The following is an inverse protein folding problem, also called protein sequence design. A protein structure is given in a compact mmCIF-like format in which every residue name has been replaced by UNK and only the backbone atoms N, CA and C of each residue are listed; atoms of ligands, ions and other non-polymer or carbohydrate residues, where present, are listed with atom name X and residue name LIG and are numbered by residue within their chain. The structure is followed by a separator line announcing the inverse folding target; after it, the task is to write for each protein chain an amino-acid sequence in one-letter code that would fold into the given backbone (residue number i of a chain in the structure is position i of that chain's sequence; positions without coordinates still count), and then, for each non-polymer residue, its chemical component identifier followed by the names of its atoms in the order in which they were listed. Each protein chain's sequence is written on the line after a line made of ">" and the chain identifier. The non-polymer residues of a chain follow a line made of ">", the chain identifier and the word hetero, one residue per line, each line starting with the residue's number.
data_IF_372848624004
#
_entry.id   IF_372848624004
#
_cell.length_a   1.000
_cell.length_b   1.000
_cell.length_c   1.000
_cell.angle_alpha   90.00
_cell.angle_beta   90.00
_cell.angle_gamma   90.00
#
_symmetry.space_group_name_H-M   'P 1'
#
loop_
_entity.id
_entity.type
_entity.pdbx_description
1 polymer ?
#
# COMPACT_ATOMS: atom_id res chain seq x y z
N UNK A 1 22.50 37.79 17.98
CA UNK A 1 21.30 36.97 18.74
C UNK A 1 20.76 37.03 17.21
N UNK A 2 20.56 35.96 16.49
CA UNK A 2 19.51 36.16 15.50
C UNK A 2 18.32 35.56 15.94
N UNK A 3 16.88 35.95 15.99
CA UNK A 3 15.83 36.08 16.83
C UNK A 3 15.15 35.20 15.66
N UNK A 4 15.11 34.40 15.14
CA UNK A 4 13.92 33.08 13.98
C UNK A 4 12.45 34.08 13.69
N UNK A 5 11.89 34.26 12.67
CA UNK A 5 11.18 34.83 12.55
C UNK A 5 10.02 34.33 13.19
N UNK A 6 9.20 34.64 14.23
CA UNK A 6 7.95 33.94 14.75
C UNK A 6 7.21 33.93 13.31
N UNK A 7 6.74 32.41 13.96
CA UNK A 7 5.50 31.35 12.32
C UNK A 7 4.22 31.74 13.17
N UNK A 8 3.65 33.07 12.64
CA UNK A 8 2.27 33.41 12.82
C UNK A 8 1.33 31.79 12.36
N UNK A 9 1.17 31.64 13.61
CA UNK A 9 0.08 30.22 13.82
C UNK A 9 -1.26 30.97 13.39
N UNK A 10 -1.85 30.42 12.06
CA UNK A 10 -2.82 30.92 11.56
C UNK A 10 -3.78 29.70 11.88
N UNK A 11 -4.49 30.38 13.05
CA UNK A 11 -5.75 29.38 13.78
C UNK A 11 -6.78 28.52 12.43
N UNK A 12 -7.09 27.52 12.49
CA UNK A 12 -7.36 26.61 11.78
C UNK A 12 -8.77 26.09 12.95
N UNK A 13 -9.42 26.91 12.91
CA UNK A 13 -10.29 25.99 14.27
C UNK A 13 -11.51 25.21 13.18
N UNK A 14 -11.52 24.70 12.25
CA UNK A 14 -12.39 23.58 11.72
C UNK A 14 -11.71 22.31 10.76
N UNK A 15 -10.36 22.41 10.86
CA UNK A 15 -9.66 21.42 10.12
C UNK A 15 -9.21 20.46 11.73
N UNK A 16 -9.91 19.44 11.55
CA UNK A 16 -9.11 18.26 12.32
C UNK A 16 -7.74 17.83 12.06
N UNK A 17 -6.32 18.09 12.97
CA UNK A 17 -5.35 17.90 12.56
C UNK A 17 -4.97 16.89 13.74
N UNK A 18 -4.15 15.98 12.68
CA UNK A 18 -3.17 14.51 13.77
C UNK A 18 -1.85 15.17 14.77
N UNK A 19 -1.68 16.01 14.87
CA UNK A 19 -0.31 16.96 15.46
C UNK A 19 -0.95 18.44 15.70
N UNK A 20 -0.65 19.10 16.89
CA UNK A 20 -0.67 20.35 17.68
C UNK A 20 0.23 21.42 16.98
N UNK A 21 1.39 20.70 16.27
CA UNK A 21 2.33 22.03 16.23
C UNK A 21 1.84 22.77 14.89
N UNK A 22 2.15 23.94 14.56
CA UNK A 22 1.90 25.32 13.73
C UNK A 22 2.71 24.37 12.30
N UNK A 23 1.86 24.28 11.11
CA UNK A 23 2.31 24.02 10.03
C UNK A 23 2.18 24.97 8.86
N UNK A 24 3.92 25.41 8.04
CA UNK A 24 3.16 25.71 7.09
C UNK A 24 2.36 25.68 6.30
N UNK A 25 1.65 27.04 5.05
CA UNK A 25 0.63 27.01 4.76
C UNK A 25 1.07 27.12 3.60
N UNK A 26 1.32 26.00 2.27
CA UNK A 26 1.95 25.77 1.31
C UNK A 26 0.77 26.93 0.34
N UNK A 27 1.79 27.52 -0.60
CA UNK A 27 0.92 28.27 -1.17
C UNK A 27 1.08 27.65 -2.75
N UNK A 28 2.46 26.93 -4.15
CA UNK A 28 2.70 26.77 -4.45
C UNK A 28 3.69 25.74 -4.36
N UNK A 29 4.15 25.09 -5.51
CA UNK A 29 4.31 23.58 -6.30
C UNK A 29 4.97 23.41 -7.18
N UNK A 30 6.11 23.11 -7.21
CA UNK A 30 6.92 22.68 -8.59
C UNK A 30 8.03 21.95 -8.21
N UNK A 31 8.37 20.74 -9.35
CA UNK A 31 8.37 19.95 -9.55
C UNK A 31 9.28 18.77 -8.31
N UNK A 32 10.00 19.18 -7.75
CA UNK A 32 10.55 18.71 -6.37
C UNK A 32 10.05 19.76 -4.86
N UNK A 33 9.93 20.63 -5.50
CA UNK A 33 9.86 22.02 -4.55
C UNK A 33 8.32 22.65 -4.24
N UNK A 34 8.22 22.81 -2.81
CA UNK A 34 7.06 23.81 -2.11
C UNK A 34 7.60 25.13 -1.72
N UNK A 35 6.41 25.62 -1.46
CA UNK A 35 6.72 27.30 -1.25
C UNK A 35 5.07 27.40 -0.15
N UNK A 36 5.62 28.20 0.76
CA UNK A 36 4.50 28.62 1.62
C UNK A 36 4.52 29.86 1.65
N UNK A 37 3.15 30.47 1.77
CA UNK A 37 2.66 31.55 2.06
C UNK A 37 3.82 32.51 2.50
N UNK A 38 4.90 32.50 2.94
CA UNK A 38 5.71 33.56 3.19
C UNK A 38 7.22 33.81 2.41
N UNK A 39 6.71 33.14 1.49
CA UNK A 39 7.89 32.69 0.17
C UNK A 39 8.97 31.68 0.51
N UNK A 40 8.74 30.93 1.93
CA UNK A 40 10.25 29.94 1.88
C UNK A 40 10.22 28.84 1.40
N UNK A 41 11.17 28.12 0.93
CA UNK A 41 11.25 27.04 -0.33
C UNK A 41 11.74 26.01 0.56
N UNK A 42 10.94 25.00 0.24
CA UNK A 42 11.00 23.53 0.68
C UNK A 42 11.41 22.75 0.13
N UNK A 43 12.35 21.38 -0.39
CA UNK A 43 12.46 20.56 -0.55
C UNK A 43 11.25 19.19 -0.32
N UNK A 44 10.64 18.76 -1.28
CA UNK A 44 9.81 17.44 -0.95
C UNK A 44 10.40 16.31 -1.03
N UNK A 45 11.45 16.28 0.06
CA UNK A 45 12.06 15.17 0.27
C UNK A 45 11.31 13.76 0.11
N UNK A 46 10.06 13.59 1.14
CA UNK A 46 9.27 12.45 1.17
C UNK A 46 8.40 12.23 -0.11
N UNK A 47 8.33 13.20 -1.30
CA UNK A 47 7.72 12.97 -1.83
C UNK A 47 5.99 13.28 -1.68
N UNK A 48 5.77 14.24 -0.79
CA UNK A 48 4.35 13.71 0.23
C UNK A 48 4.21 12.82 0.95
N UNK A 49 3.37 12.12 0.40
CA UNK A 49 3.28 10.74 1.60
C UNK A 49 3.93 9.82 0.18
N UNK A 50 5.31 9.76 -0.22
CA UNK A 50 5.83 8.63 -1.09
C UNK A 50 4.78 8.32 -2.24
N UNK A 51 4.06 9.68 -2.62
CA UNK A 51 3.11 9.41 -3.66
C UNK A 51 3.57 10.69 -4.99
N UNK A 52 4.02 11.16 -5.10
CA UNK A 52 3.98 12.50 -6.45
C UNK A 52 5.24 11.93 -6.59
N UNK A 53 5.03 11.10 -7.56
CA UNK A 53 6.13 10.28 -8.45
C UNK A 53 7.18 11.48 -9.75
N UNK A 54 5.78 11.75 -9.99
CA UNK A 54 6.06 12.70 -11.40
C UNK A 54 6.50 14.05 -11.14
N UNK A 55 6.50 14.66 -9.74
CA UNK A 55 6.34 15.97 -9.17
C UNK A 55 5.38 16.52 -9.06
N UNK A 56 5.55 17.55 -8.21
CA UNK A 56 4.35 18.64 -8.29
C UNK A 56 4.27 19.86 -9.81
N UNK A 57 3.20 19.99 -10.17
CA UNK A 57 2.71 20.88 -11.32
C UNK A 57 2.92 20.44 -12.41
N UNK A 58 2.99 19.01 -13.06
CA UNK A 58 3.10 18.46 -14.36
C UNK A 58 2.14 19.04 -15.05
N UNK A 59 2.75 19.65 -16.37
CA UNK A 59 1.98 20.23 -17.32
C UNK A 59 0.88 19.14 -18.37
N UNK A 60 1.67 18.18 -18.35
CA UNK A 60 1.00 16.87 -19.06
C UNK A 60 -0.78 16.65 -18.19
N UNK A 61 0.03 16.27 -16.79
CA UNK A 61 -0.83 15.47 -15.99
C UNK A 61 -2.19 16.81 -15.83
N UNK A 62 -1.88 18.10 -15.47
CA UNK A 62 -3.24 18.52 -15.04
C UNK A 62 -3.70 19.61 -16.48
N UNK A 63 -3.04 19.58 -17.81
CA UNK A 63 -3.45 20.00 -19.01
C UNK A 63 -4.45 18.74 -19.50
N UNK A 64 -4.23 17.23 -18.91
CA UNK A 64 -5.41 16.34 -19.29
C UNK A 64 -6.03 16.45 -18.70
N UNK A 65 -6.55 16.25 -17.06
CA UNK A 65 -7.56 16.33 -16.14
C UNK A 65 -7.98 17.66 -16.51
N UNK A 66 -7.96 19.12 -17.27
CA UNK A 66 -8.68 20.43 -17.58
C UNK A 66 -9.55 19.88 -18.68
N UNK A 67 -9.24 19.17 -19.72
CA UNK A 67 -9.41 18.70 -20.76
C UNK A 67 -10.70 17.82 -20.47
N UNK A 68 -10.18 16.64 -19.36
CA UNK A 68 -11.07 15.39 -19.08
C UNK A 68 -12.84 16.23 -18.34
N UNK A 69 -12.41 16.81 -17.40
CA UNK A 69 -13.80 18.08 -16.82
C UNK A 69 -14.70 18.53 -17.64
N UNK A 70 -13.49 19.23 -18.71
CA UNK A 70 -14.73 19.97 -19.77
C UNK A 70 -15.52 19.26 -20.35
N UNK A 71 -15.37 17.78 -20.59
CA UNK A 71 -16.11 17.26 -21.36
C UNK A 71 -17.43 16.05 -20.53
N UNK A 72 -16.57 15.46 -19.39
CA UNK A 72 -17.07 14.77 -18.13
C UNK A 72 -16.46 14.77 -16.88
N UNK A 73 -16.98 14.73 -15.68
CA UNK A 73 -16.37 15.31 -14.18
C UNK A 73 -16.87 14.05 -14.15
N UNK A 74 -17.56 13.15 -13.92
CA UNK A 74 -18.22 12.07 -13.56
C UNK A 74 -19.09 11.03 -14.37
N UNK A 75 -18.85 9.95 -14.43
CA UNK A 75 -19.68 8.57 -15.15
C UNK A 75 -19.97 7.52 -14.31
N UNK A 76 -21.31 6.86 -13.88
CA UNK A 76 -21.81 5.82 -13.17
C UNK A 76 -21.01 4.48 -13.71
N UNK A 77 -20.26 4.39 -13.27
CA UNK A 77 -19.77 2.92 -13.73
C UNK A 77 -20.69 1.72 -13.75
N UNK A 78 -22.15 1.60 -13.17
CA UNK A 78 -23.11 0.93 -13.31
C UNK A 78 -23.70 1.12 -14.55
N UNK A 79 -23.78 2.22 -15.17
CA UNK A 79 -24.83 2.69 -16.27
C UNK A 79 -23.94 3.19 -17.12
N UNK A 80 -22.20 3.65 -17.07
CA UNK A 80 -21.69 4.34 -18.28
C UNK A 80 -20.06 3.33 -17.87
N UNK A 81 -19.69 3.45 -19.42
CA UNK A 81 -18.17 3.40 -19.21
C UNK A 81 -17.47 4.71 -19.50
N UNK A 82 -16.07 4.39 -18.96
CA UNK A 82 -15.45 5.72 -19.23
C UNK A 82 -14.03 5.74 -19.95
N UNK A 83 -14.11 6.17 -21.01
CA UNK A 83 -13.00 5.67 -21.86
C UNK A 83 -11.30 5.98 -21.04
N UNK A 84 -11.32 6.60 -20.35
CA UNK A 84 -10.24 7.29 -19.39
C UNK A 84 -9.95 5.81 -18.45
N UNK A 85 -11.21 5.74 -17.70
CA UNK A 85 -10.99 4.60 -17.07
C UNK A 85 -10.53 3.13 -17.40
N UNK A 86 -11.02 2.56 -18.48
CA UNK A 86 -10.99 1.58 -19.79
C UNK A 86 -9.35 2.05 -20.31
N UNK A 87 -8.83 2.87 -20.83
CA UNK A 87 -7.39 3.03 -21.05
C UNK A 87 -6.41 2.79 -20.07
N UNK A 88 -6.73 3.47 -18.51
CA UNK A 88 -5.99 3.19 -17.17
C UNK A 88 -5.94 1.55 -17.36
N UNK A 89 -7.00 1.13 -17.59
CA UNK A 89 -7.33 -0.37 -16.74
C UNK A 89 -6.44 -1.21 -17.74
N UNK A 90 -6.33 -0.87 -19.05
CA UNK A 90 -5.32 -1.84 -20.05
C UNK A 90 -4.10 -1.27 -20.12
N UNK A 91 -3.68 -0.41 -19.86
CA UNK A 91 -1.88 -0.01 -19.56
C UNK A 91 -1.60 -0.67 -17.89
N UNK A 92 -2.37 -0.49 -17.24
CA UNK A 92 -2.36 -1.94 -15.94
C UNK A 92 -1.97 -3.16 -16.70
N UNK A 93 -3.24 -3.80 -17.22
CA UNK A 93 -3.01 -5.03 -17.32
C UNK A 93 -1.74 -5.27 -18.27
N UNK A 94 -1.06 -4.43 -19.26
CA UNK A 94 -0.12 -4.53 -19.99
C UNK A 94 1.06 -4.95 -19.81
N UNK A 95 0.95 -4.33 -18.02
CA UNK A 95 2.29 -3.93 -17.23
C UNK A 95 2.69 -5.08 -16.21
N UNK A 96 1.06 -5.42 -15.54
CA UNK A 96 1.25 -6.44 -14.48
C UNK A 96 1.74 -7.79 -15.33
N UNK A 97 2.07 -8.51 -13.82
CA UNK A 97 2.21 -10.30 -14.12
C UNK A 97 0.92 -11.09 -14.92
N UNK A 98 1.19 -11.53 -15.68
CA UNK A 98 0.12 -12.31 -16.67
C UNK A 98 -0.85 -12.85 -15.43
N UNK A 99 -1.82 -12.85 -15.69
CA UNK A 99 -3.16 -13.07 -14.33
C UNK A 99 -3.47 -12.48 -13.83
N UNK A 100 -2.75 -11.35 -13.47
CA UNK A 100 -3.89 -9.86 -13.24
C UNK A 100 -4.16 -8.98 -14.21
N UNK A 101 -5.10 -9.21 -14.71
CA UNK A 101 -5.76 -8.72 -15.87
C UNK A 101 -7.21 -7.81 -15.54
N UNK A 102 -7.31 -8.25 -14.34
CA UNK A 102 -8.74 -7.93 -13.70
C UNK A 102 -8.37 -6.48 -13.06
N UNK A 103 -8.71 -5.45 -13.43
CA UNK A 103 -8.50 -4.13 -12.87
C UNK A 103 -9.75 -3.16 -11.89
N UNK A 104 -9.80 -3.26 -10.78
CA UNK A 104 -10.72 -2.66 -10.05
C UNK A 104 -10.56 -1.27 -9.33
N UNK A 105 -10.94 -0.41 -9.84
CA UNK A 105 -10.79 1.19 -9.37
C UNK A 105 -11.29 1.48 -8.49
N UNK A 106 -10.57 2.56 -7.25
CA UNK A 106 -11.19 3.07 -6.25
C UNK A 106 -10.29 4.12 -5.58
N UNK A 107 -10.92 4.92 -4.50
CA UNK A 107 -10.46 6.57 -4.27
C UNK A 107 -9.17 6.13 -3.43
N UNK A 108 -8.31 5.35 -3.07
CA UNK A 108 -7.06 4.84 -2.19
C UNK A 108 -6.83 4.09 -1.89
N UNK A 109 -5.41 3.81 -0.92
CA UNK A 109 -4.68 2.38 -0.50
C UNK A 109 -5.27 2.14 0.30
N UNK A 110 -6.36 2.31 1.54
CA UNK A 110 -6.60 1.64 2.33
C UNK A 110 -8.14 0.80 1.50
N UNK A 111 -9.14 2.05 0.69
CA UNK A 111 -9.92 0.99 -0.12
C UNK A 111 -9.51 -0.04 -1.21
N UNK A 112 -8.42 -0.25 -1.71
CA UNK A 112 -7.50 -0.76 -2.49
C UNK A 112 -7.12 -2.37 -1.95
N UNK A 113 -6.84 -2.18 -0.99
CA UNK A 113 -6.02 -3.07 0.00
C UNK A 113 -7.63 -3.94 0.65
N UNK A 114 -8.84 -3.24 1.42
CA UNK A 114 -9.97 -3.55 1.51
C UNK A 114 -10.39 -4.23 -0.02
N UNK A 115 -10.66 -3.69 -0.74
CA UNK A 115 -10.97 -4.45 -2.40
C UNK A 115 -10.22 -5.87 -2.30
N UNK A 116 -9.21 -5.82 -2.09
CA UNK A 116 -8.43 -7.01 -2.22
C UNK A 116 -8.78 -8.01 -1.53
N UNK A 117 -8.86 -7.82 -0.09
CA UNK A 117 -9.59 -8.78 1.37
C UNK A 117 -10.64 -9.17 0.52
N UNK A 118 -11.78 -8.38 0.44
CA UNK A 118 -12.62 -8.76 -0.34
C UNK A 118 -13.23 -10.14 -1.17
N UNK A 119 -12.30 -9.38 -2.26
CA UNK A 119 -11.99 -10.09 -3.56
C UNK A 119 -11.39 -11.35 -3.23
N UNK A 120 -10.28 -11.65 -2.42
CA UNK A 120 -9.95 -12.84 -1.99
C UNK A 120 -11.17 -13.84 -1.15
N UNK A 121 -11.84 -13.14 -0.45
CA UNK A 121 -12.85 -13.71 0.51
C UNK A 121 -14.07 -13.97 -0.72
N UNK A 122 -14.51 -13.18 -1.54
CA UNK A 122 -16.21 -13.73 -2.78
C UNK A 122 -15.16 -14.94 -3.16
N UNK A 123 -14.02 -14.97 -4.07
CA UNK A 123 -13.11 -16.38 -4.68
C UNK A 123 -13.00 -17.16 -3.85
N UNK A 124 -13.31 -17.35 -2.40
CA UNK A 124 -13.25 -18.69 -1.63
C UNK A 124 -14.45 -19.00 -1.47
N UNK A 125 -15.71 -18.09 -1.36
CA UNK A 125 -17.23 -18.62 -1.49
C UNK A 125 -17.35 -19.03 -2.90
N UNK A 126 -17.35 -18.65 -3.69
CA UNK A 126 -17.30 -18.87 -5.17
C UNK A 126 -16.61 -20.20 -5.77
N UNK A 127 -15.76 -20.58 -5.24
CA UNK A 127 -14.76 -21.80 -5.30
C UNK A 127 -15.04 -22.52 -4.35
N UNK A 128 -15.99 -23.05 -3.05
CA UNK A 128 -16.37 -23.69 -2.34
C UNK A 128 -15.39 -23.61 -1.35
N UNK A 129 -15.04 -22.93 -1.03
CA UNK A 129 -13.67 -22.89 0.16
C UNK A 129 -14.51 -21.70 0.81
N UNK A 130 -15.80 -21.98 0.86
CA UNK A 130 -16.25 -20.66 2.67
C UNK A 130 -15.84 -20.63 3.83
N UNK A 131 -14.97 -21.58 3.83
CA UNK A 131 -14.33 -22.16 5.69
C UNK A 131 -13.37 -21.08 5.91
N UNK A 132 -12.49 -21.15 4.63
CA UNK A 132 -11.55 -19.80 4.52
C UNK A 132 -11.87 -18.46 4.73
N UNK A 133 -11.42 -17.64 5.47
CA UNK A 133 -11.57 -16.28 5.96
C UNK A 133 -10.50 -15.74 6.97
N UNK A 134 -9.60 -16.22 7.35
CA UNK A 134 -8.47 -15.69 7.76
C UNK A 134 -7.32 -15.17 6.72
N UNK A 135 -6.76 -14.12 6.79
CA UNK A 135 -5.50 -13.16 6.48
C UNK A 135 -4.62 -12.87 7.26
N UNK A 136 -3.65 -13.41 7.17
CA UNK A 136 -2.40 -13.38 7.92
C UNK A 136 -1.69 -12.11 7.62
N UNK A 137 -1.33 -11.28 8.26
CA UNK A 137 -0.66 -10.08 8.25
C UNK A 137 1.13 -10.02 8.89
N UNK A 138 1.48 -9.13 8.82
CA UNK A 138 3.20 -9.27 9.21
C UNK A 138 3.27 -8.05 10.86
N UNK A 139 3.86 -8.21 11.33
CA UNK A 139 3.90 -7.12 12.49
C UNK A 139 5.70 -6.90 12.63
N UNK A 140 5.80 -5.66 12.38
CA UNK A 140 4.99 -4.80 11.94
C UNK A 140 4.87 -4.43 10.55
N UNK A 141 3.99 -3.83 10.39
CA UNK A 141 2.95 -3.25 8.73
C UNK A 141 2.12 -2.47 8.93
N UNK A 142 1.55 -2.01 7.09
CA UNK A 142 0.81 -0.71 7.55
C UNK A 142 -0.09 -1.44 6.39
N UNK A 143 -1.29 -1.38 6.45
CA UNK A 143 -1.50 -1.71 5.07
C UNK A 143 -3.18 -0.51 5.28
N UNK A 144 -3.40 0.31 5.80
CA UNK A 144 -4.31 1.18 5.57
C UNK A 144 -5.26 1.39 6.87
N UNK A 145 -6.00 2.21 6.68
CA UNK A 145 -7.23 2.91 8.55
C UNK A 145 -8.75 2.41 8.27
N UNK A 146 -9.15 1.68 7.07
CA UNK A 146 -10.85 1.45 7.21
C UNK A 146 -10.14 0.07 8.31
N UNK A 147 -11.86 -0.35 8.61
CA UNK A 147 -11.69 -1.36 9.83
C UNK A 147 -10.82 -2.88 9.30
N UNK A 148 -11.17 -3.22 7.67
CA UNK A 148 -10.51 -4.76 7.38
C UNK A 148 -8.94 -4.40 7.10
N UNK A 149 -8.23 -3.30 6.98
CA UNK A 149 -6.92 -2.99 6.58
C UNK A 149 -6.24 -3.16 7.94
N UNK A 150 -7.03 -2.30 8.61
CA UNK A 150 -6.78 -2.13 10.86
C UNK A 150 -6.80 -3.90 10.98
N UNK A 151 -7.51 -4.66 10.61
CA UNK A 151 -7.90 -6.18 11.27
C UNK A 151 -6.21 -6.97 10.45
N UNK A 152 -5.47 -6.32 9.59
CA UNK A 152 -4.10 -7.04 8.64
C UNK A 152 -3.19 -6.75 8.91
N UNK A 153 -3.15 -5.05 9.64
CA UNK A 153 -2.25 -4.22 9.80
C UNK A 153 -1.69 -4.16 11.30
N UNK A 154 -0.24 -4.79 11.33
CA UNK A 154 0.63 -4.87 12.47
C UNK A 154 1.30 -3.49 13.45
N UNK A 155 0.57 -2.94 13.86
CA UNK A 155 0.69 -1.53 14.13
C UNK A 155 0.02 -1.23 15.73
N UNK A 156 0.47 -1.66 16.64
CA UNK A 156 -0.29 -1.21 18.16
C UNK A 156 -0.65 0.44 18.15
N UNK A 157 -0.11 0.95 17.86
CA UNK A 157 -0.14 2.35 17.97
C UNK A 157 -1.12 2.77 17.27
N UNK A 158 -1.53 2.27 15.66
CA UNK A 158 -2.53 2.22 15.06
C UNK A 158 -3.58 1.65 15.01
N UNK A 159 -4.00 0.36 15.59
CA UNK A 159 -4.73 -0.68 15.81
C UNK A 159 -5.28 -0.80 17.04
N UNK A 160 -4.87 -1.19 17.97
CA UNK A 160 -5.12 -1.16 19.90
C UNK A 160 -6.21 -0.28 19.89
N UNK A 161 -6.64 1.18 18.96
CA UNK A 161 -7.90 1.97 19.69
C UNK A 161 -8.93 0.94 18.93
N UNK A 162 -8.85 0.50 18.14
CA UNK A 162 -9.33 0.12 17.13
C UNK A 162 -10.24 -1.38 16.91
N UNK A 163 -9.77 -1.90 18.00
CA UNK A 163 -9.29 -3.58 18.05
C UNK A 163 -10.89 -3.92 18.30
N UNK A 164 -11.93 -3.35 19.39
CA UNK A 164 -13.06 -3.48 19.47
C UNK A 164 -14.25 -3.54 18.52
N UNK A 165 -13.68 -2.28 17.39
CA UNK A 165 -14.75 -2.12 16.22
C UNK A 165 -14.30 -3.41 14.94
N UNK A 166 -13.37 -4.02 15.50
CA UNK A 166 -12.87 -5.23 14.14
C UNK A 166 -12.93 -6.45 15.31
N UNK A 167 -12.29 -7.41 14.08
CA UNK A 167 -11.51 -8.63 14.17
C UNK A 167 -10.51 -9.37 13.92
N UNK A 168 -9.26 -8.53 15.22
CA UNK A 168 -8.09 -8.56 14.55
C UNK A 168 -7.91 -10.14 13.84
N UNK A 169 -6.57 -10.12 12.94
CA UNK A 169 -6.18 -11.11 12.41
C UNK A 169 -5.08 -11.80 12.63
N UNK A 170 -4.60 -13.08 12.85
CA UNK A 170 -2.95 -13.64 12.92
C UNK A 170 -1.90 -12.33 12.15
N UNK A 171 -1.01 -12.50 12.86
CA UNK A 171 0.24 -11.76 12.49
C UNK A 171 1.58 -12.29 12.86
N UNK A 172 2.29 -12.81 11.86
CA UNK A 172 3.70 -12.93 11.92
C UNK A 172 4.68 -12.11 11.89
N UNK A 173 5.74 -12.21 12.49
CA UNK A 173 6.90 -11.09 12.54
C UNK A 173 7.44 -10.93 11.31
N UNK A 174 7.67 -9.11 10.76
CA UNK A 174 8.52 -8.84 9.76
C UNK A 174 9.71 -9.32 9.83
N UNK A 175 10.32 -9.59 8.68
CA UNK A 175 11.76 -10.10 8.36
C UNK A 175 12.80 -9.24 8.46
N UNK A 176 13.06 -8.68 9.82
CA UNK A 176 14.08 -8.07 10.60
C UNK A 176 15.54 -8.59 10.29
N UNK A 177 15.85 -9.32 9.30
CA UNK A 177 16.62 -10.50 9.59
C UNK A 177 18.42 -9.85 10.44
N UNK A 178 18.29 -7.58 9.72
CA UNK A 178 19.68 -7.69 10.36
C UNK A 178 19.76 -7.50 11.92
N UNK A 179 18.65 -7.58 12.33
CA UNK A 179 18.71 -7.86 13.87
C UNK A 179 18.95 -8.93 14.94
N UNK A 180 18.98 -10.06 13.67
CA UNK A 180 19.48 -11.16 14.80
C UNK A 180 21.11 -11.46 14.85
N UNK A 181 21.06 -12.23 15.97
CA UNK A 181 22.18 -12.00 16.17
C UNK A 181 22.68 -13.59 16.53
N UNK A 182 22.08 -14.40 15.59
CA UNK A 182 22.81 -15.49 15.46
C UNK A 182 23.85 -16.25 14.46
N UNK A 183 24.15 -17.06 14.38
CA UNK A 183 25.64 -17.58 13.06
C UNK A 183 24.93 -18.08 12.08
N UNK A 184 23.33 -17.86 11.42
CA UNK A 184 22.55 -17.82 10.35
C UNK A 184 23.02 -16.69 9.33
N UNK A 185 23.25 -16.86 8.20
CA UNK A 185 23.35 -15.92 6.95
C UNK A 185 22.20 -15.51 6.75
N UNK A 186 22.26 -14.28 6.22
CA UNK A 186 20.89 -13.69 5.71
C UNK A 186 20.10 -14.47 5.02
N UNK A 187 20.08 -15.00 3.88
CA UNK A 187 19.13 -15.94 3.09
C UNK A 187 18.78 -16.85 4.33
N UNK A 188 19.48 -17.63 5.31
CA UNK A 188 19.20 -18.90 5.88
C UNK A 188 17.63 -18.19 6.71
N UNK A 189 18.07 -16.88 7.59
CA UNK A 189 16.90 -16.24 8.37
C UNK A 189 15.77 -15.65 7.55
N UNK A 190 15.99 -15.16 6.19
CA UNK A 190 15.17 -15.05 5.49
C UNK A 190 13.89 -16.38 5.57
N UNK A 191 14.81 -17.95 4.84
CA UNK A 191 13.84 -19.01 5.05
C UNK A 191 12.81 -18.69 6.88
N UNK A 192 13.79 -18.74 7.48
CA UNK A 192 13.39 -18.98 8.90
C UNK A 192 12.12 -18.05 8.84
N UNK A 193 11.90 -16.86 8.56
CA UNK A 193 11.09 -15.70 9.35
C UNK A 193 9.48 -16.28 7.91
N UNK A 194 10.34 -17.15 6.69
CA UNK A 194 8.85 -17.63 5.87
C UNK A 194 8.22 -18.88 6.50
N UNK A 195 9.47 -19.77 7.46
CA UNK A 195 8.70 -20.95 7.75
C UNK A 195 7.87 -20.63 8.98
N UNK A 196 7.86 -18.88 9.77
CA UNK A 196 7.05 -18.85 10.67
C UNK A 196 5.34 -18.50 10.29
N UNK A 197 5.45 -17.82 8.73
CA UNK A 197 4.18 -18.48 7.98
C UNK A 197 3.34 -19.74 7.88
N UNK A 198 4.71 -20.64 7.75
CA UNK A 198 3.81 -22.14 7.68
C UNK A 198 3.20 -22.24 9.38
N UNK A 199 4.43 -22.13 10.13
CA UNK A 199 3.89 -22.52 11.28
C UNK A 199 2.49 -21.73 11.53
N UNK A 200 2.46 -20.46 11.61
CA UNK A 200 1.18 -19.86 11.57
C UNK A 200 -0.21 -20.30 11.02
N UNK A 201 -0.26 -20.72 9.51
CA UNK A 201 -1.06 -21.82 9.25
C UNK A 201 -1.54 -22.70 9.76
N UNK A 202 -0.23 -23.60 10.09
CA UNK A 202 -0.83 -24.66 10.70
C UNK A 202 -1.27 -24.43 12.36
N UNK A 203 -0.91 -23.74 12.98
CA UNK A 203 -1.87 -23.05 14.52
C UNK A 203 -3.38 -22.58 14.19
N UNK A 204 -3.35 -21.58 12.91
CA UNK A 204 -4.64 -21.55 12.48
C UNK A 204 -5.63 -22.43 11.79
N UNK A 205 -5.04 -23.50 11.38
CA UNK A 205 -6.13 -24.56 10.73
C UNK A 205 -6.28 -23.99 9.36
N UNK A 206 -5.13 -24.82 8.39
CA UNK A 206 -4.59 -24.48 6.72
C UNK A 206 -6.18 -24.09 6.52
N UNK A 207 -7.47 -25.14 6.20
CA UNK A 207 -8.68 -25.07 5.81
C UNK A 207 -9.10 -23.74 6.26
N UNK A 208 -9.21 -22.97 6.93
CA UNK A 208 -9.39 -21.53 7.94
C UNK A 208 -8.86 -20.66 7.28
N UNK A 209 -6.97 -20.32 6.57
CA UNK A 209 -6.70 -19.84 6.41
C UNK A 209 -7.08 -19.22 4.88
N UNK A 210 -7.38 -18.12 4.54
CA UNK A 210 -7.49 -17.29 3.12
C UNK A 210 -6.26 -17.13 2.24
N UNK A 211 -5.52 -16.12 3.18
CA UNK A 211 -4.46 -15.57 2.45
C UNK A 211 -3.59 -14.84 3.75
N UNK A 212 -2.35 -14.67 2.70
CA UNK A 212 -1.22 -13.96 3.29
C UNK A 212 -0.71 -12.49 2.45
N UNK A 213 -0.90 -11.58 3.39
CA UNK A 213 -0.59 -10.09 3.11
C UNK A 213 0.39 -9.17 3.56
N UNK A 214 1.19 -8.83 2.41
CA UNK A 214 2.72 -8.17 2.96
C UNK A 214 2.81 -7.15 1.68
N UNK A 215 3.61 -6.16 2.17
CA UNK A 215 4.34 -5.23 1.35
C UNK A 215 5.98 -5.99 1.04
N UNK A 216 5.93 -5.96 -0.28
CA UNK A 216 7.33 -6.57 -0.63
C UNK A 216 8.12 -5.54 -0.53
N UNK A 217 8.11 -4.52 0.10
CA UNK A 217 9.13 -3.74 0.31
C UNK A 217 8.51 -3.33 1.76
N UNK A 218 9.49 -3.18 2.78
CA UNK A 218 8.62 -2.70 3.90
C UNK A 218 8.43 -1.02 3.91
N UNK A 219 6.51 -0.50 4.13
CA UNK A 219 6.63 1.15 3.92
C UNK A 219 7.02 1.75 5.38
N UNK A 220 5.56 2.80 6.05
CA UNK A 220 5.53 3.22 7.05
C UNK A 220 6.52 2.74 8.62
N UNK A 221 5.82 1.54 8.34
CA UNK A 221 5.82 1.01 9.97
C UNK A 221 7.96 0.05 9.94
N UNK A 222 8.16 0.13 9.48
CA UNK A 222 9.33 -0.96 8.84
C UNK A 222 10.35 -0.35 8.15
N UNK A 223 10.07 1.19 8.24
CA UNK A 223 11.38 1.94 7.21
C UNK A 223 12.04 1.39 6.07
N UNK A 224 11.48 1.11 4.88
CA UNK A 224 11.82 0.54 3.82
C UNK A 224 12.50 -0.97 3.87
N UNK A 225 12.44 -1.71 5.10
CA UNK A 225 12.78 -3.23 4.98
C UNK A 225 12.40 -3.84 3.64
N UNK A 226 13.96 -4.45 3.34
CA UNK A 226 14.02 -5.12 2.27
C UNK A 226 14.38 -6.73 2.62
N UNK A 227 13.34 -7.67 2.75
CA UNK A 227 13.76 -9.23 2.84
C UNK A 227 14.98 -9.91 1.81
N UNK A 228 15.18 -10.94 2.38
CA UNK A 228 16.59 -11.21 1.56
C UNK A 228 15.79 -12.42 0.44
N UNK A 229 15.97 -12.60 -0.97
CA UNK A 229 16.03 -13.64 -1.53
C UNK A 229 14.59 -14.43 -1.26
N UNK A 230 15.58 -15.11 -0.39
CA UNK A 230 15.18 -16.79 -0.02
C UNK A 230 13.65 -16.74 0.11
N UNK A 231 13.59 -15.30 1.25
CA UNK A 231 12.23 -14.86 2.01
C UNK A 231 10.93 -15.22 0.67
N UNK A 232 11.17 -14.87 0.18
CA UNK A 232 9.66 -14.21 -1.15
C UNK A 232 10.19 -15.93 -1.94
N UNK A 233 11.09 -16.56 -2.21
CA UNK A 233 10.89 -18.03 -2.65
C UNK A 233 9.96 -18.87 -1.72
N UNK A 234 10.46 -18.90 -0.38
CA UNK A 234 9.69 -19.78 0.07
C UNK A 234 8.12 -19.00 0.65
N UNK A 235 7.86 -18.29 0.79
CA UNK A 235 6.82 -17.36 0.73
C UNK A 235 5.92 -17.58 -0.20
N UNK A 236 6.13 -17.97 -1.63
CA UNK A 236 5.28 -18.35 -2.52
C UNK A 236 5.04 -19.72 -2.75
N UNK A 237 6.21 -20.99 -1.97
CA UNK A 237 6.06 -22.03 -1.96
C UNK A 237 5.03 -22.12 -0.91
N UNK A 238 4.95 -21.76 0.33
CA UNK A 238 4.40 -22.09 1.26
C UNK A 238 2.37 -21.72 1.02
N UNK A 239 2.59 -20.65 0.19
CA UNK A 239 1.23 -19.87 -0.22
C UNK A 239 0.66 -20.84 -1.09
N UNK A 240 1.53 -21.65 -1.59
CA UNK A 240 1.19 -22.99 -3.11
C UNK A 240 0.85 -24.08 -2.55
N UNK A 241 1.19 -24.60 -1.62
CA UNK A 241 1.48 -25.56 -0.95
C UNK A 241 0.28 -25.78 -0.09
N UNK A 242 -0.21 -24.81 0.41
CA UNK A 242 -1.57 -24.83 1.48
C UNK A 242 -3.14 -23.87 0.57
N UNK A 243 -2.63 -23.62 -0.53
CA UNK A 243 -3.61 -23.28 -1.61
C UNK A 243 -4.39 -22.14 -0.97
N UNK A 244 -3.39 -21.23 -0.34
CA UNK A 244 -3.96 -19.54 0.26
C UNK A 244 -3.40 -18.63 -0.39
N UNK A 245 -4.11 -17.98 -0.69
CA UNK A 245 -3.58 -16.62 -1.69
C UNK A 245 -2.50 -15.69 -1.32
N UNK A 246 -1.53 -15.39 -1.94
CA UNK A 246 -0.47 -13.88 -1.81
C UNK A 246 -1.08 -12.87 -2.38
N UNK A 247 -1.23 -12.14 -1.48
CA UNK A 247 -1.66 -10.75 -1.70
C UNK A 247 -0.66 -9.57 -1.39
N UNK A 248 0.28 -9.27 -2.36
CA UNK A 248 0.98 -7.61 -2.06
C UNK A 248 0.58 -6.44 -2.42
N UNK A 249 0.77 -6.04 -1.19
CA UNK A 249 0.14 -4.22 -0.79
C UNK A 249 1.48 -3.35 -1.68
N UNK A 250 1.16 -3.02 -2.81
CA UNK A 250 2.28 -2.41 -3.29
C UNK A 250 1.52 -1.17 -3.30
N UNK A 251 1.32 -0.71 -2.58
CA UNK A 251 0.61 0.85 -2.89
C UNK A 251 1.77 2.01 -2.57
N UNK A 252 2.63 1.57 -1.53
CA UNK A 252 3.85 2.33 -1.52
C UNK A 252 5.02 2.36 -2.65
N UNK A 253 5.03 1.06 -2.98
CA UNK A 253 6.00 0.34 -3.66
C UNK A 253 5.90 -0.06 -5.15
N UNK A 254 4.64 -0.22 -5.54
CA UNK A 254 4.97 -0.22 -7.10
C UNK A 254 4.91 0.70 -8.13
N UNK A 255 4.39 1.19 -9.43
CA UNK A 255 4.63 2.37 -10.10
C UNK A 255 5.92 2.85 -10.49
N UNK A 256 6.72 2.01 -10.59
CA UNK A 256 8.16 2.20 -10.83
C UNK A 256 8.59 2.80 -9.36
N UNK A 257 8.68 3.04 -8.30
CA UNK A 257 9.40 3.69 -7.14
C UNK A 257 10.60 2.81 -6.92
N UNK A 258 10.41 1.70 -6.91
CA UNK A 258 12.22 0.71 -6.65
C UNK A 258 12.31 0.44 -8.14
N UNK A 259 12.45 1.26 -8.99
CA UNK A 259 12.83 1.05 -10.51
C UNK A 259 12.11 -0.10 -11.44
N UNK A 260 11.03 -0.72 -10.61
CA UNK A 260 10.33 -2.28 -11.39
C UNK A 260 9.09 -1.34 -11.34
N UNK A 261 7.97 -2.25 -12.22
CA UNK A 261 6.57 -1.60 -11.84
C UNK A 261 6.18 -2.14 -11.05
N UNK A 262 6.53 -3.42 -10.27
CA UNK A 262 5.90 -3.73 -9.31
C UNK A 262 7.29 -4.39 -8.48
N UNK A 263 7.68 -4.07 -6.91
CA UNK A 263 8.40 -4.57 -6.21
C UNK A 263 8.70 -5.72 -6.28
N UNK A 264 7.81 -6.56 -6.03
CA UNK A 264 7.67 -8.16 -6.14
C UNK A 264 8.68 -8.54 -7.53
N UNK A 265 8.31 -7.64 -8.70
CA UNK A 265 9.16 -8.16 -9.79
C UNK A 265 10.89 -8.53 -9.46
N UNK A 266 11.84 -7.81 -8.80
CA UNK A 266 12.63 -7.78 -7.84
C UNK A 266 13.45 -9.39 -7.66
N UNK A 267 11.95 -10.08 -7.21
CA UNK A 267 12.30 -11.74 -7.05
C UNK A 267 11.58 -12.57 -7.26
N UNK A 268 10.79 -12.25 -8.30
CA UNK A 268 10.06 -13.08 -9.40
C UNK A 268 9.08 -13.93 -8.09
N UNK A 269 8.67 -13.30 -7.28
CA UNK A 269 7.37 -13.79 -6.27
C UNK A 269 6.23 -12.91 -6.80
N UNK A 270 5.51 -13.60 -7.20
CA UNK A 270 4.41 -13.69 -8.39
C UNK A 270 3.13 -13.31 -7.20
N UNK A 271 2.27 -12.39 -6.74
CA UNK A 271 1.07 -12.51 -6.03
C UNK A 271 -0.11 -12.81 -6.94
N UNK A 272 -1.04 -13.06 -6.18
CA UNK A 272 -2.48 -13.78 -6.89
C UNK A 272 -3.05 -12.58 -6.83
N UNK A 273 -3.26 -11.37 -6.05
CA UNK A 273 -3.72 -9.74 -6.04
C UNK A 273 -2.72 -9.00 -5.45
N UNK A 274 -2.85 -7.90 -6.19
CA UNK A 274 -2.18 -6.79 -5.98
C UNK A 274 -2.69 -5.21 -5.81
N UNK A 275 -2.59 -4.39 -4.79
CA UNK A 275 -2.76 -3.29 -4.43
C UNK A 275 -1.99 -2.39 -4.50
N UNK A 276 -3.17 -1.20 -5.47
CA UNK A 276 -1.68 0.03 -5.79
C UNK A 276 -2.93 0.81 -5.66
N UNK A 277 -1.60 1.99 -5.45
CA UNK A 277 -2.17 3.37 -5.41
C UNK A 277 -1.49 4.41 -5.27
N UNK A 278 -1.38 5.22 -4.42
CA UNK A 278 -0.06 6.73 -3.92
C UNK A 278 0.52 7.00 -5.81
N UNK A 279 1.58 6.57 -6.20
CA UNK A 279 1.98 6.35 -7.68
C UNK A 279 1.12 6.73 -8.61
N UNK A 280 0.05 5.57 -8.42
CA UNK A 280 -0.50 5.74 -9.93
C UNK A 280 -1.65 7.16 -10.04
N UNK A 281 -1.65 7.84 -9.39
CA UNK A 281 -2.35 8.93 -9.51
C UNK A 281 -1.05 10.53 -9.17
N UNK A 282 -0.11 9.85 -8.89
CA UNK A 282 1.06 10.68 -8.70
C UNK A 282 0.65 12.18 -7.29
N UNK A 283 -0.57 11.40 -6.75
CA UNK A 283 -0.92 12.69 -5.44
C UNK A 283 -1.87 13.89 -6.28
N UNK A 284 -2.38 13.47 -7.79
CA UNK A 284 -2.98 14.59 -8.52
C UNK A 284 -4.62 14.40 -8.31
N UNK A 285 -4.67 12.85 -8.27
CA UNK A 285 -6.12 12.81 -7.61
C UNK A 285 -6.30 11.10 -6.84
N UNK A 286 -7.82 11.33 -5.99
CA UNK A 286 -7.88 10.32 -5.18
C UNK A 286 -7.93 8.57 -6.66
N UNK A 287 -6.87 7.82 -6.04
CA UNK A 287 -6.84 6.71 -7.22
C UNK A 287 -6.24 5.71 -6.41
N UNK A 288 -7.05 4.30 -6.20
CA UNK A 288 -6.32 2.98 -5.80
C UNK A 288 -6.63 2.14 -7.12
#
# INVERSE_FOLDING_TARGET
>A
MNTAPSIKTVSRPNLFHFTRRPQPMVDRADGIYLWDKSGRRYIDGSSGAVNVNVGHGNRNVINAMKRQLDRVSFAYIFQFENEQAVALARNLAERLPNGLERIYLVSGGSEAVEACLKLARQWAVATGQDKRWKIIGRMPSYHGITLGTLAVTGDDVLTRTFDPLGQPMPLVPAPFVHRDQDNLSLEERGVRYADMLEEKILEQGPESVLAFIMEPIGGAATAALVPPASYFARIREICDRYGILLIHDEVMTGIGRTGKFLSGDHWSCRPDIVALSKGLSSGYAPLG
#
